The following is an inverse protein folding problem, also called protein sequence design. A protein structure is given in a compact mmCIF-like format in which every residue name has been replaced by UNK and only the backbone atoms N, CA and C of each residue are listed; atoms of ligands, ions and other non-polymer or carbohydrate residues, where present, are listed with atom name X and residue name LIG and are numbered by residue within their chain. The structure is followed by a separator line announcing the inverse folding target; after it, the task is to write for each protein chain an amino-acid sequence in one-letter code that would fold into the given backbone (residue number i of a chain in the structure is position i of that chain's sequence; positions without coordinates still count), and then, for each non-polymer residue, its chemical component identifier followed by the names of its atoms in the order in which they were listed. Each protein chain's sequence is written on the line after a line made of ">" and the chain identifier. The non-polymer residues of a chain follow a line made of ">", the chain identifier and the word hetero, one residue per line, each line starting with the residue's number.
data_IF_878820028171
#
_entry.id   IF_878820028171
#
_cell.length_a   1.000
_cell.length_b   1.000
_cell.length_c   1.000
_cell.angle_alpha   90.00
_cell.angle_beta   90.00
_cell.angle_gamma   90.00
#
_symmetry.space_group_name_H-M   'P 1'
#
loop_
_entity.id
_entity.type
_entity.pdbx_description
1 polymer ?
#
# COMPACT_ATOMS: atom_id res chain seq x y z
N UNK A 1 -12.90 6.72 -9.86
CA UNK A 1 -13.48 6.80 -8.69
C UNK A 1 -12.93 5.74 -7.54
N UNK A 2 -12.09 6.18 -6.16
CA UNK A 2 -11.47 5.38 -5.51
C UNK A 2 -13.02 5.07 -4.93
N UNK A 3 -13.26 3.89 -4.37
CA UNK A 3 -14.15 3.36 -3.20
C UNK A 3 -13.36 3.71 -1.88
N UNK A 4 -13.30 4.63 -1.22
CA UNK A 4 -12.49 4.95 0.39
C UNK A 4 -13.37 4.09 1.33
N UNK A 5 -12.98 2.79 1.71
CA UNK A 5 -13.89 2.16 2.77
C UNK A 5 -13.90 2.73 3.60
N UNK A 6 -15.55 2.81 3.98
CA UNK A 6 -15.76 3.28 5.72
C UNK A 6 -15.49 2.27 6.59
N UNK A 7 -15.15 2.89 8.01
CA UNK A 7 -14.33 2.08 8.72
C UNK A 7 -15.78 0.55 8.97
N UNK A 8 -16.76 1.10 9.01
CA UNK A 8 -17.86 -0.42 8.82
C UNK A 8 -17.44 -1.24 8.15
N UNK A 9 -17.23 -0.83 6.88
CA UNK A 9 -17.01 -1.54 5.42
C UNK A 9 -15.72 -2.14 5.83
N UNK A 10 -14.66 -1.43 6.42
CA UNK A 10 -12.86 -2.21 6.91
C UNK A 10 -13.31 -3.38 7.47
N UNK A 11 -14.07 -3.15 8.53
CA UNK A 11 -13.99 -4.43 9.44
C UNK A 11 -14.95 -5.36 8.98
N UNK A 12 -15.72 -4.92 7.82
CA UNK A 12 -17.00 -6.11 7.48
C UNK A 12 -15.58 -6.93 6.15
N UNK A 13 -15.05 -6.18 5.78
CA UNK A 13 -14.20 -6.56 4.67
C UNK A 13 -12.85 -7.57 5.74
N UNK A 14 -12.73 -7.14 6.57
CA UNK A 14 -11.79 -8.43 7.79
C UNK A 14 -12.57 -9.52 7.83
N UNK A 15 -13.86 -9.07 8.27
CA UNK A 15 -15.19 -10.75 8.62
C UNK A 15 -15.15 -11.38 7.54
N UNK A 16 -14.93 -10.90 6.32
CA UNK A 16 -15.80 -11.48 5.26
C UNK A 16 -15.00 -12.92 4.56
N UNK A 17 -15.58 -14.32 4.54
CA UNK A 17 -14.80 -14.53 4.42
C UNK A 17 -14.89 -15.08 2.47
N UNK A 18 -14.07 -15.19 1.74
CA UNK A 18 -14.00 -14.89 0.07
C UNK A 18 -13.87 -16.59 -0.13
N UNK A 19 -15.30 -16.85 -0.50
CA UNK A 19 -15.48 -18.43 -0.70
C UNK A 19 -15.27 -19.34 -2.06
N UNK A 20 -14.83 -18.06 -3.49
CA UNK A 20 -15.16 -18.93 -4.49
C UNK A 20 -13.87 -17.87 -4.97
N UNK A 21 -12.38 -17.93 -4.42
CA UNK A 21 -11.38 -17.51 -5.58
C UNK A 21 -10.97 -18.55 -6.23
N UNK A 22 -11.18 -19.51 -6.50
CA UNK A 22 -10.41 -21.03 -6.72
C UNK A 22 -10.10 -20.90 -8.51
N UNK A 23 -11.53 -19.93 -8.94
CA UNK A 23 -11.69 -19.98 -10.46
C UNK A 23 -10.32 -19.21 -11.19
N UNK A 24 -10.00 -18.14 -10.28
CA UNK A 24 -8.98 -17.27 -10.55
C UNK A 24 -7.71 -17.64 -10.43
N UNK A 25 -6.99 -18.00 -12.16
CA UNK A 25 -5.66 -17.77 -11.92
C UNK A 25 -4.23 -17.07 -11.79
N UNK A 26 -3.49 -16.70 -10.46
CA UNK A 26 -2.81 -15.60 -10.77
C UNK A 26 -0.99 -15.90 -10.92
N UNK A 27 -0.19 -15.05 -11.60
CA UNK A 27 1.18 -15.29 -11.87
C UNK A 27 1.56 -14.50 -10.49
N UNK A 28 2.35 -15.01 -9.52
CA UNK A 28 3.73 -14.02 -9.24
C UNK A 28 4.95 -13.91 -9.80
N UNK A 29 5.02 -12.74 -10.09
CA UNK A 29 5.95 -12.31 -10.65
C UNK A 29 7.47 -11.77 -9.97
N UNK A 30 7.89 -12.37 -9.44
CA UNK A 30 8.87 -11.71 -8.68
C UNK A 30 10.57 -12.26 -9.15
N UNK A 31 10.99 -10.86 -9.85
CA UNK A 31 11.92 -11.42 -10.60
C UNK A 31 13.26 -11.45 -9.51
N UNK A 32 14.62 -12.42 -9.53
CA UNK A 32 15.74 -12.75 -8.76
C UNK A 32 15.33 -13.52 -7.63
N UNK A 33 16.16 -13.35 -6.13
CA UNK A 33 15.51 -14.77 -5.07
C UNK A 33 15.01 -14.02 -4.27
N UNK A 34 13.90 -14.77 -3.65
CA UNK A 34 12.72 -14.39 -3.18
C UNK A 34 12.41 -15.33 -1.57
N UNK A 35 13.29 -15.45 -1.18
CA UNK A 35 13.15 -15.98 0.23
C UNK A 35 12.21 -16.01 0.85
N UNK A 36 11.78 -14.67 1.07
CA UNK A 36 10.20 -14.98 2.47
C UNK A 36 9.37 -15.00 1.45
N UNK A 37 9.15 -14.46 0.20
CA UNK A 37 8.17 -14.56 -0.74
C UNK A 37 7.81 -16.46 -0.97
N UNK A 38 8.64 -16.87 -1.66
CA UNK A 38 8.88 -18.52 -1.71
C UNK A 38 8.02 -19.11 -0.39
N UNK A 39 8.71 -19.05 1.02
CA UNK A 39 8.32 -20.03 1.89
C UNK A 39 6.56 -19.05 2.17
N UNK A 40 6.14 -18.04 2.39
CA UNK A 40 5.33 -17.59 2.36
C UNK A 40 3.88 -17.69 1.76
N UNK A 41 4.54 -18.02 0.37
CA UNK A 41 3.98 -18.36 -0.95
C UNK A 41 2.96 -20.18 -1.11
N UNK A 42 3.85 -20.83 0.44
CA UNK A 42 3.65 -22.20 0.66
C UNK A 42 2.60 -22.17 1.41
N UNK A 43 2.12 -21.32 2.02
CA UNK A 43 1.23 -21.30 2.95
C UNK A 43 -0.48 -20.58 2.43
N UNK A 44 -0.48 -20.24 1.26
CA UNK A 44 -0.98 -19.59 1.01
C UNK A 44 -2.59 -20.75 0.81
N UNK A 45 -3.74 -19.86 1.33
CA UNK A 45 -5.16 -20.63 0.69
C UNK A 45 -5.48 -20.59 -0.78
N UNK A 46 -5.20 -19.51 -1.34
CA UNK A 46 -5.46 -19.47 -2.31
C UNK A 46 -4.38 -20.63 -3.31
N UNK A 47 -5.20 -21.21 -4.18
CA UNK A 47 -3.86 -22.74 -4.40
C UNK A 47 -3.69 -22.52 -5.98
N UNK A 48 -4.40 -21.80 -7.27
CA UNK A 48 -3.82 -21.35 -8.22
C UNK A 48 -3.27 -20.43 -8.35
N UNK A 49 -2.26 -20.56 -7.85
CA UNK A 49 -1.29 -19.64 -8.61
C UNK A 49 0.09 -20.09 -9.14
N UNK A 50 1.24 -19.29 -9.62
CA UNK A 50 2.50 -20.30 -10.25
C UNK A 50 3.35 -19.02 -9.83
N UNK A 51 4.24 -19.06 -9.22
CA UNK A 51 5.60 -17.97 -9.34
C UNK A 51 6.46 -18.55 -10.44
N UNK A 52 7.05 -17.20 -11.14
CA UNK A 52 7.34 -16.38 -12.03
C UNK A 52 8.55 -16.03 -11.79
N UNK A 53 10.13 -16.27 -12.50
CA UNK A 53 10.98 -14.79 -12.73
C UNK A 53 11.09 -14.32 -14.03
N UNK A 54 10.11 -15.08 -15.09
CA UNK A 54 9.96 -13.75 -16.22
C UNK A 54 8.55 -14.24 -16.76
N UNK A 55 7.79 -13.22 -17.43
CA UNK A 55 6.70 -13.12 -17.34
C UNK A 55 6.82 -13.64 -19.36
N UNK A 56 7.55 -13.56 -20.26
CA UNK A 56 7.59 -13.85 -21.65
C UNK A 56 7.70 -15.61 -20.88
N UNK A 57 6.80 -16.27 -22.45
CA UNK A 57 6.26 -16.84 -22.26
C UNK A 57 5.36 -18.03 -21.31
N UNK A 58 5.16 -17.15 -20.11
CA UNK A 58 4.35 -17.43 -18.92
C UNK A 58 2.65 -16.80 -19.31
N UNK A 59 2.49 -15.80 -19.81
CA UNK A 59 1.22 -15.07 -20.10
C UNK A 59 0.30 -15.78 -20.85
N UNK A 60 -0.26 -17.30 -20.30
CA UNK A 60 -0.87 -18.02 -21.37
C UNK A 60 -2.57 -16.91 -21.01
N UNK A 61 -3.60 -17.66 -21.69
CA UNK A 61 -4.98 -16.63 -21.89
C UNK A 61 -5.86 -17.28 -20.35
N UNK A 62 -5.61 -18.26 -19.74
CA UNK A 62 -5.77 -18.44 -18.39
C UNK A 62 -5.45 -17.63 -17.26
N UNK A 63 -4.66 -17.35 -17.32
CA UNK A 63 -3.81 -16.06 -16.61
C UNK A 63 -4.74 -15.15 -16.11
N UNK A 64 -5.81 -14.65 -15.05
CA UNK A 64 -6.17 -13.26 -14.60
C UNK A 64 -5.86 -12.27 -14.22
N UNK A 65 -4.86 -12.49 -13.72
CA UNK A 65 -3.92 -11.59 -12.80
C UNK A 65 -2.47 -11.75 -12.74
N UNK A 66 -1.71 -10.67 -12.52
CA UNK A 66 0.17 -10.95 -12.00
C UNK A 66 -0.39 -9.64 -10.84
N UNK A 67 0.45 -10.64 -9.93
CA UNK A 67 1.03 -9.88 -8.25
C UNK A 67 2.68 -9.50 -9.23
N UNK A 68 2.88 -8.40 -9.26
CA UNK A 68 4.01 -7.46 -9.30
C UNK A 68 5.03 -7.67 -7.89
N UNK A 69 6.08 -7.77 -8.00
CA UNK A 69 6.91 -8.15 -6.24
C UNK A 69 7.97 -7.57 -6.82
N UNK A 70 8.70 -6.41 -6.56
CA UNK A 70 9.83 -5.64 -6.96
C UNK A 70 10.99 -5.86 -5.68
N UNK A 71 10.58 -6.56 -4.30
CA UNK A 71 11.42 -6.64 -3.51
C UNK A 71 10.96 -8.12 -3.01
N UNK A 72 11.60 -8.78 -1.94
CA UNK A 72 11.59 -10.01 -0.84
C UNK A 72 10.56 -9.70 0.10
N UNK A 73 9.38 -10.15 0.00
CA UNK A 73 8.13 -9.58 0.95
C UNK A 73 7.78 -10.87 1.80
N UNK A 74 7.09 -11.10 2.91
CA UNK A 74 6.22 -12.09 3.09
C UNK A 74 4.74 -11.80 3.07
N UNK A 75 4.06 -12.67 2.58
CA UNK A 75 2.56 -12.77 2.26
C UNK A 75 1.63 -13.23 3.59
N UNK A 76 0.50 -12.46 3.88
CA UNK A 76 0.20 -13.81 4.63
C UNK A 76 -0.62 -14.49 3.84
N UNK A 77 -1.08 -15.48 4.50
CA UNK A 77 -1.60 -16.70 3.95
C UNK A 77 -3.17 -16.75 3.04
N UNK A 78 -4.24 -15.20 3.30
CA UNK A 78 -4.74 -15.25 2.82
C UNK A 78 -4.82 -14.10 1.59
N UNK A 79 -3.77 -13.83 1.48
CA UNK A 79 -2.95 -12.25 0.31
C UNK A 79 -3.44 -12.86 -0.15
N UNK A 80 -2.92 -13.91 -1.13
CA UNK A 80 -3.63 -14.11 -2.80
C UNK A 80 -5.13 -14.36 -3.10
N UNK A 81 -6.04 -14.48 -1.80
CA UNK A 81 -7.33 -15.20 -1.75
C UNK A 81 -8.17 -13.67 -1.99
N UNK A 82 -7.81 -12.27 -1.30
CA UNK A 82 -8.12 -11.35 -1.15
C UNK A 82 -7.67 -10.22 -2.20
N UNK A 83 -6.89 -10.74 -3.24
CA UNK A 83 -6.58 -9.97 -3.92
C UNK A 83 -6.62 -10.99 -5.40
N UNK A 84 -7.14 -12.19 -5.30
CA UNK A 84 -8.17 -13.23 -6.67
C UNK A 84 -9.70 -12.51 -6.70
N UNK A 85 -10.24 -11.91 -5.28
CA UNK A 85 -11.32 -11.77 -4.59
C UNK A 85 -12.01 -10.48 -5.62
N UNK A 86 -10.64 -9.29 -5.28
CA UNK A 86 -10.97 -8.31 -5.71
C UNK A 86 -10.50 -8.21 -7.06
N UNK A 87 -9.75 -9.16 -7.72
CA UNK A 87 -10.33 -9.19 -9.53
C UNK A 87 -11.40 -9.47 -9.56
N UNK A 88 -11.79 -10.65 -9.48
CA UNK A 88 -13.06 -11.04 -9.74
C UNK A 88 -14.19 -9.87 -9.36
N UNK A 89 -14.43 -9.05 -8.77
CA UNK A 89 -14.90 -7.89 -8.12
C UNK A 89 -14.76 -6.65 -9.28
N UNK A 90 -14.33 -7.23 -10.08
CA UNK A 90 -13.91 -6.13 -11.16
C UNK A 90 -12.36 -4.99 -11.04
N UNK A 91 -11.45 -5.28 -9.89
CA UNK A 91 -10.58 -4.21 -10.21
C UNK A 91 -9.79 -4.26 -10.88
N UNK A 92 -8.93 -3.38 -11.51
CA UNK A 92 -7.82 -3.70 -12.70
C UNK A 92 -6.19 -3.73 -11.85
N UNK A 93 -6.30 -2.61 -10.96
CA UNK A 93 -4.91 -2.60 -9.96
C UNK A 93 -5.57 -3.04 -8.65
N UNK A 94 -5.00 -4.09 -7.86
CA UNK A 94 -5.24 -4.17 -6.26
C UNK A 94 -3.71 -3.73 -5.34
N UNK A 95 -3.96 -3.12 -4.33
CA UNK A 95 -3.23 -2.75 -3.31
C UNK A 95 -3.69 -3.22 -2.21
N UNK A 96 -2.43 -2.88 -0.87
CA UNK A 96 -3.28 -3.39 0.48
C UNK A 96 -2.17 -2.57 1.33
N UNK A 97 -2.62 -2.69 2.43
CA UNK A 97 -2.01 -2.27 3.76
C UNK A 97 -0.65 -3.21 3.69
N UNK A 98 0.26 -2.38 4.29
CA UNK A 98 1.81 -3.42 4.76
C UNK A 98 2.25 -2.64 6.14
N UNK A 99 2.36 -4.11 6.35
CA UNK A 99 3.43 -4.17 7.63
C UNK A 99 5.07 -3.81 7.41
N UNK A 100 6.18 -2.93 7.73
CA UNK A 100 7.67 -2.54 7.66
C UNK A 100 8.49 -2.57 9.14
N UNK A 101 9.42 -3.18 8.62
CA UNK A 101 9.98 -3.35 9.77
C UNK A 101 10.62 -4.63 10.70
N UNK A 102 11.10 -4.96 11.48
CA UNK A 102 11.22 -6.48 12.44
C UNK A 102 10.36 -6.62 13.57
N UNK A 103 10.35 -7.28 14.23
CA UNK A 103 9.47 -7.97 15.17
C UNK A 103 9.82 -6.66 16.48
N UNK A 104 9.12 -6.13 17.17
CA UNK A 104 8.75 -4.88 18.13
C UNK A 104 9.39 -3.70 17.71
N UNK A 105 9.15 -2.83 16.26
CA UNK A 105 9.11 -2.01 15.92
C UNK A 105 8.50 -1.45 14.98
N UNK A 106 7.78 -2.16 13.98
CA UNK A 106 7.25 -2.47 13.25
C UNK A 106 6.07 -1.15 12.59
N UNK A 107 6.42 -0.12 11.85
CA UNK A 107 5.71 0.18 11.04
C UNK A 107 4.18 -0.06 10.19
N UNK A 108 2.88 0.07 10.86
CA UNK A 108 1.61 0.38 9.75
C UNK A 108 1.46 0.90 8.98
N UNK A 109 1.86 0.92 7.77
CA UNK A 109 1.06 1.76 6.72
C UNK A 109 0.23 1.32 6.19
N UNK A 110 -0.85 2.41 6.19
CA UNK A 110 -2.52 1.91 5.78
C UNK A 110 -2.54 3.13 4.58
N UNK A 111 -3.03 2.86 3.48
CA UNK A 111 -4.02 4.19 2.44
C UNK A 111 -5.25 3.50 1.89
N UNK A 112 -5.56 4.49 1.37
CA UNK A 112 -7.30 4.20 0.25
C UNK A 112 -6.92 4.47 -0.72
N UNK A 113 -5.76 5.06 -1.30
CA UNK A 113 -5.37 5.71 -2.57
C UNK A 113 -4.15 5.12 -2.97
N UNK A 114 -4.08 4.95 -4.34
CA UNK A 114 -3.18 4.10 -5.19
C UNK A 114 -1.35 5.45 -4.58
N UNK A 115 -0.42 4.73 -4.27
CA UNK A 115 0.36 5.55 -4.11
C UNK A 115 1.56 5.08 -5.31
N UNK A 116 2.12 5.68 -5.71
CA UNK A 116 3.27 5.32 -6.80
C UNK A 116 4.45 5.09 -6.03
N UNK A 117 4.86 5.24 -4.67
CA UNK A 117 5.99 4.21 -3.99
C UNK A 117 5.70 2.92 -3.87
N UNK A 118 4.34 2.31 -4.49
CA UNK A 118 4.07 0.82 -4.03
C UNK A 118 5.52 0.10 -4.43
N UNK A 119 5.87 -1.07 -3.73
CA UNK A 119 6.89 -2.07 -4.19
C UNK A 119 5.92 -3.75 -4.63
N UNK A 120 4.96 -3.64 -4.34
CA UNK A 120 3.96 -4.93 -4.69
C UNK A 120 2.35 -4.71 -4.86
N UNK A 121 1.98 -4.99 -5.94
CA UNK A 121 0.21 -5.12 -6.25
C UNK A 121 0.25 -5.76 -7.10
N UNK A 122 -1.03 -6.45 -7.46
CA UNK A 122 -1.73 -7.14 -8.67
C UNK A 122 -2.32 -6.40 -9.43
N UNK A 123 -2.20 -6.51 -10.62
CA UNK A 123 -2.61 -6.15 -11.63
C UNK A 123 -3.77 -7.76 -12.53
N UNK A 124 -4.39 -6.84 -13.54
CA UNK A 124 -5.58 -7.60 -13.91
C UNK A 124 -4.98 -7.85 -15.14
N UNK A 125 -4.82 -9.04 -16.15
CA UNK A 125 -4.08 -9.09 -17.47
C UNK A 125 -4.06 -8.05 -18.09
N UNK A 126 -5.34 -7.81 -18.31
CA UNK A 126 -5.92 -6.73 -19.51
C UNK A 126 -4.95 -4.96 -18.79
N UNK A 127 -4.78 -4.33 -17.62
CA UNK A 127 -3.99 -3.71 -17.27
C UNK A 127 -2.45 -3.76 -17.62
N UNK A 128 -1.92 -5.07 -16.94
CA UNK A 128 -0.32 -5.59 -17.19
C UNK A 128 -0.03 -5.61 -18.93
N UNK A 129 -1.08 -6.22 -19.68
CA UNK A 129 -0.93 -6.24 -21.36
C UNK A 129 -0.88 -4.21 -21.56
N UNK A 130 -1.16 -3.33 -21.26
CA UNK A 130 -1.13 -2.03 -21.59
C UNK A 130 -0.24 -1.48 -20.45
N UNK A 131 0.27 -1.78 -18.89
CA UNK A 131 1.80 -1.51 -18.98
C UNK A 131 2.57 -2.01 -20.11
N UNK A 132 2.84 -3.19 -20.27
CA UNK A 132 3.49 -4.01 -21.32
C UNK A 132 3.89 -3.14 -22.55
N UNK A 133 2.54 -2.63 -23.36
CA UNK A 133 2.99 -1.81 -24.21
C UNK A 133 3.40 -0.63 -23.93
N UNK A 134 2.91 0.33 -23.26
CA UNK A 134 3.90 1.26 -22.75
C UNK A 134 5.03 1.24 -22.54
N UNK A 135 5.40 0.12 -21.59
CA UNK A 135 6.84 0.18 -21.40
C UNK A 135 7.98 -0.44 -22.55
N UNK A 136 7.18 -0.55 -23.58
CA UNK A 136 7.75 -1.35 -25.02
C UNK A 136 8.53 -2.42 -25.11
N UNK A 137 7.36 -3.62 -24.25
CA UNK A 137 8.05 -4.83 -24.06
C UNK A 137 8.78 -5.11 -22.86
N UNK A 138 9.48 -4.19 -21.92
CA UNK A 138 10.08 -3.97 -20.72
C UNK A 138 9.63 -4.94 -20.08
N UNK A 139 9.68 -5.73 -19.08
CA UNK A 139 9.29 -6.59 -17.78
C UNK A 139 9.87 -5.56 -16.42
N UNK A 140 10.56 -4.64 -16.16
CA UNK A 140 11.13 -3.63 -15.12
C UNK A 140 9.33 -3.69 -14.34
N UNK A 141 10.20 -4.61 -13.07
CA UNK A 141 8.72 -4.23 -11.96
C UNK A 141 8.51 -3.10 -11.73
N UNK A 142 9.22 -2.58 -11.02
CA UNK A 142 9.04 -0.90 -10.86
C UNK A 142 8.55 0.11 -11.52
N UNK A 143 8.65 0.04 -12.78
CA UNK A 143 8.51 0.75 -14.14
C UNK A 143 6.90 0.13 -14.33
N UNK A 144 6.36 -1.11 -14.54
CA UNK A 144 5.12 -1.86 -14.51
C UNK A 144 4.54 -1.04 -13.59
N UNK A 145 4.68 -1.02 -12.23
CA UNK A 145 4.27 -1.27 -11.26
C UNK A 145 3.89 0.69 -11.22
N UNK A 146 4.79 1.55 -11.78
CA UNK A 146 4.73 2.89 -11.95
C UNK A 146 3.57 3.12 -13.22
N UNK A 147 4.08 2.82 -14.04
CA UNK A 147 2.50 2.69 -15.30
C UNK A 147 1.41 2.13 -14.96
N UNK A 148 1.18 0.96 -13.66
CA UNK A 148 -0.38 0.89 -13.47
C UNK A 148 -0.86 1.47 -12.82
N UNK A 149 -0.49 1.89 -11.75
CA UNK A 149 -0.61 3.61 -10.96
C UNK A 149 -0.95 4.59 -11.86
N UNK A 150 -0.64 4.83 -13.05
CA UNK A 150 -1.35 5.74 -14.52
C UNK A 150 -2.25 5.60 -14.93
N UNK A 151 -2.57 3.99 -15.33
CA UNK A 151 -3.45 3.43 -16.57
C UNK A 151 -4.46 2.78 -15.72
N UNK A 152 -4.25 2.60 -14.18
CA UNK A 152 -5.62 1.71 -13.87
C UNK A 152 -6.78 2.66 -13.84
N UNK A 153 -7.72 1.81 -14.14
CA UNK A 153 -9.24 2.69 -14.19
C UNK A 153 -9.83 1.99 -13.25
N UNK A 154 -9.78 1.18 -12.51
CA UNK A 154 -10.14 0.47 -11.40
C UNK A 154 -9.54 0.08 -10.01
N UNK A 155 -8.66 0.95 -9.53
CA UNK A 155 -8.15 0.47 -8.46
C UNK A 155 -8.91 0.20 -7.19
N UNK A 156 -8.10 -0.65 -6.31
CA UNK A 156 -9.10 -1.12 -4.96
C UNK A 156 -7.92 -1.24 -4.15
N UNK A 157 -7.83 -0.91 -2.95
CA UNK A 157 -7.18 -1.31 -1.69
C UNK A 157 -7.53 -1.96 -0.84
N UNK A 158 -6.51 -3.18 -0.47
CA UNK A 158 -7.73 -3.93 0.11
C UNK A 158 -7.14 -3.54 1.82
N UNK A 159 -8.18 -3.11 2.90
CA UNK A 159 -8.03 -2.61 3.65
C UNK A 159 -7.32 -3.21 4.95
N UNK A 160 -6.46 -4.01 5.07
CA UNK A 160 -5.59 -5.23 5.68
C UNK A 160 -4.21 -5.57 5.36
N UNK A 161 -3.42 -5.36 6.54
CA UNK A 161 -2.09 -6.17 6.35
C UNK A 161 -1.72 -6.68 5.71
N UNK A 162 -1.56 -7.11 4.26
CA UNK A 162 -1.74 -8.36 4.05
C UNK A 162 0.24 -8.73 3.14
N UNK A 163 0.98 -7.81 3.33
CA UNK A 163 2.43 -7.73 3.05
C UNK A 163 3.50 -7.12 4.15
N UNK A 164 3.99 -8.06 4.59
CA UNK A 164 5.35 -7.84 5.44
C UNK A 164 6.57 -7.50 4.78
N UNK A 165 6.89 -5.98 4.84
CA UNK A 165 8.53 -6.13 4.42
C UNK A 165 9.59 -6.01 5.98
N UNK A 166 10.62 -7.25 5.62
CA UNK A 166 11.59 -7.13 6.78
C UNK A 166 12.66 -5.96 6.37
N UNK A 167 11.85 -4.82 6.37
CA UNK A 167 13.00 -3.48 6.43
C UNK A 167 11.97 -2.53 6.83
N UNK A 168 12.95 -1.40 7.15
CA UNK A 168 12.34 -0.33 7.97
C UNK A 168 11.26 0.64 6.33
N UNK A 169 10.55 1.45 6.98
CA UNK A 169 9.67 2.15 5.91
C UNK A 169 10.24 3.34 5.53
N UNK A 170 10.82 3.34 4.22
CA UNK A 170 11.27 4.80 3.56
C UNK A 170 10.37 5.82 2.63
N UNK A 171 11.45 6.93 2.30
CA UNK A 171 10.20 7.76 1.57
C UNK A 171 9.50 7.50 0.87
N UNK A 172 10.33 6.57 -0.22
CA UNK A 172 9.88 6.17 -1.50
C UNK A 172 9.00 4.77 -1.28
N UNK A 173 8.74 4.22 -0.47
CA UNK A 173 7.66 3.43 0.00
C UNK A 173 6.51 4.73 -0.05
N UNK A 174 6.12 5.71 0.34
CA UNK A 174 5.18 6.60 0.61
C UNK A 174 5.07 7.75 -0.45
N UNK A 175 6.01 7.89 -1.06
CA UNK A 175 5.78 9.19 -1.88
C UNK A 175 6.19 8.95 -3.23
N UNK A 176 5.72 9.50 -4.21
CA UNK A 176 6.04 9.44 -5.82
C UNK A 176 7.82 10.29 -5.52
N UNK A 177 8.46 9.68 -6.73
CA UNK A 177 9.65 10.17 -6.67
C UNK A 177 9.46 11.57 -7.47
N UNK A 178 8.29 12.09 -7.74
CA UNK A 178 7.99 13.68 -8.33
C UNK A 178 7.24 14.79 -7.89
N UNK A 179 6.47 13.92 -6.58
CA UNK A 179 5.42 14.44 -5.95
C UNK A 179 5.54 15.74 -5.02
N UNK A 180 5.45 16.64 -4.65
CA UNK A 180 5.16 17.75 -3.62
C UNK A 180 4.64 16.45 -2.81
N UNK A 181 5.72 16.75 -1.34
CA UNK A 181 5.58 15.79 -0.04
C UNK A 181 5.19 16.34 1.17
N UNK A 182 3.91 16.08 2.12
CA UNK A 182 4.06 16.67 3.05
C UNK A 182 3.86 15.76 4.11
N UNK A 183 4.32 15.75 5.05
CA UNK A 183 3.94 15.02 6.58
C UNK A 183 3.41 15.74 7.26
N UNK A 184 2.59 14.98 7.94
CA UNK A 184 1.17 15.99 9.29
C UNK A 184 1.50 14.97 10.45
N UNK A 185 2.24 15.39 11.37
CA UNK A 185 2.78 14.96 12.58
C UNK A 185 1.47 15.04 13.30
N UNK A 186 0.58 13.94 14.06
CA UNK A 186 -0.20 13.73 15.14
C UNK A 186 0.21 13.09 16.56
N UNK A 187 0.37 13.49 17.37
CA UNK A 187 0.81 12.70 18.70
C UNK A 187 -0.40 11.87 19.47
N UNK A 188 -1.30 11.64 18.34
CA UNK A 188 -2.59 10.76 19.24
C UNK A 188 -3.20 10.81 17.77
N UNK A 189 -3.74 9.19 17.59
CA UNK A 189 -5.22 9.51 16.83
C UNK A 189 -6.53 9.28 17.02
N UNK A 190 -7.08 10.12 18.43
CA UNK A 190 -8.09 9.73 18.85
C UNK A 190 -8.98 11.01 18.23
N UNK A 191 -10.19 10.66 18.50
CA UNK A 191 -11.05 11.32 18.38
C UNK A 191 -11.54 13.03 18.91
N UNK A 192 -10.62 13.84 19.14
CA UNK A 192 -10.02 15.19 19.97
C UNK A 192 -10.13 15.95 19.28
N UNK A 193 -9.76 17.03 19.46
CA UNK A 193 -9.54 18.88 18.67
C UNK A 193 -8.53 18.81 17.76
N UNK A 194 -7.43 18.40 18.34
CA UNK A 194 -5.86 18.26 17.53
C UNK A 194 -5.80 17.23 16.33
N UNK A 195 -6.33 16.48 16.30
CA UNK A 195 -6.38 15.30 15.37
C UNK A 195 -7.49 15.51 14.44
N UNK A 196 -8.82 15.97 14.76
CA UNK A 196 -9.96 16.55 13.69
C UNK A 196 -9.28 17.81 13.14
N UNK A 197 -8.64 18.88 13.27
CA UNK A 197 -8.38 20.08 13.09
C UNK A 197 -6.68 19.28 11.41
N UNK A 198 -6.35 18.46 12.39
CA UNK A 198 -5.55 17.84 11.17
C UNK A 198 -5.99 17.41 10.21
N UNK A 199 -7.35 16.54 9.92
CA UNK A 199 -7.48 16.12 9.02
C UNK A 199 -8.65 16.98 8.14
N UNK A 200 -8.77 18.29 8.90
CA UNK A 200 -9.55 19.34 8.18
C UNK A 200 -8.24 20.47 7.18
N UNK A 201 -7.04 20.09 7.26
CA UNK A 201 -6.21 20.21 6.19
C UNK A 201 -5.44 19.71 5.09
N UNK A 202 -6.26 17.98 5.49
CA UNK A 202 -5.42 17.61 4.33
C UNK A 202 -5.74 17.66 3.08
N UNK A 203 -7.41 18.07 2.70
CA UNK A 203 -7.96 18.39 1.36
C UNK A 203 -7.42 19.18 1.08
N UNK A 204 -6.82 20.80 1.82
CA UNK A 204 -6.71 21.72 1.26
C UNK A 204 -4.84 21.15 1.27
N UNK A 205 -3.90 20.61 1.90
CA UNK A 205 -2.76 20.39 1.13
C UNK A 205 -2.79 19.36 -0.34
N UNK A 206 -4.02 18.45 -0.19
CA UNK A 206 -3.69 17.76 -1.72
C UNK A 206 -4.29 18.89 -2.91
N UNK A 207 -5.17 19.95 -2.13
CA UNK A 207 -5.42 20.81 -3.48
C UNK A 207 -4.24 21.35 -4.12
N UNK A 208 -3.35 21.74 -3.03
CA UNK A 208 -2.00 22.47 -3.68
C UNK A 208 -0.96 21.39 -4.13
N UNK A 209 -1.29 20.39 -4.15
CA UNK A 209 -0.59 19.12 -5.27
C UNK A 209 0.21 18.27 -3.87
N UNK A 210 -0.03 18.43 -3.22
CA UNK A 210 1.16 17.50 -2.16
C UNK A 210 0.33 16.76 -2.03
N UNK A 211 1.63 15.23 -1.94
CA UNK A 211 1.21 13.96 -1.26
C UNK A 211 1.08 14.05 0.11
N UNK A 212 0.13 13.52 1.49
CA UNK A 212 0.20 13.77 2.40
C UNK A 212 0.06 12.32 3.04
N UNK A 213 0.91 12.38 3.99
CA UNK A 213 1.48 11.39 4.99
C UNK A 213 0.84 11.75 6.19
N UNK A 214 0.45 10.74 6.91
CA UNK A 214 0.19 11.51 8.58
C UNK A 214 1.12 10.43 9.72
N UNK A 215 1.37 10.69 10.18
CA UNK A 215 2.47 9.80 10.91
C UNK A 215 1.74 9.77 12.61
N UNK A 216 1.54 8.76 13.57
CA UNK A 216 0.83 8.94 14.93
C UNK A 216 1.04 7.35 15.37
N UNK A 217 1.31 7.45 16.65
CA UNK A 217 1.07 6.23 17.44
C UNK A 217 0.33 5.00 17.34
N UNK A 218 -0.78 5.13 16.70
CA UNK A 218 -1.93 4.11 17.16
C UNK A 218 -2.40 3.92 16.27
N UNK A 219 -2.80 2.93 15.59
CA UNK A 219 -4.09 3.00 14.75
C UNK A 219 -5.76 3.02 14.89
N UNK A 220 -5.74 4.04 15.70
CA UNK A 220 -7.13 4.22 16.37
C UNK A 220 -8.01 5.68 16.45
N UNK A 221 -9.22 5.34 16.59
CA UNK A 221 -9.75 6.78 16.28
C UNK A 221 -10.28 7.36 15.00
N UNK A 222 -9.60 8.41 14.90
CA UNK A 222 -9.57 9.48 13.46
C UNK A 222 -8.68 8.57 12.75
N UNK A 223 -8.10 7.65 12.88
CA UNK A 223 -7.23 7.11 11.64
C UNK A 223 -8.22 6.97 10.28
N UNK A 224 -9.75 6.80 10.57
CA UNK A 224 -10.12 6.97 8.71
C UNK A 224 -10.43 7.97 8.52
N UNK A 225 -10.52 8.71 9.06
CA UNK A 225 -10.84 10.23 8.56
C UNK A 225 -9.89 10.60 8.22
N UNK A 226 -8.39 10.36 8.52
CA UNK A 226 -7.40 11.28 7.89
C UNK A 226 -7.25 9.83 6.70
N UNK A 227 -7.64 8.90 6.35
CA UNK A 227 -7.85 8.17 5.03
C UNK A 227 -9.05 8.12 3.95
N UNK A 228 -10.03 8.55 4.29
CA UNK A 228 -11.07 9.55 4.25
C UNK A 228 -11.12 10.79 3.56
N UNK A 229 -9.93 11.93 3.92
CA UNK A 229 -9.74 12.83 3.23
C UNK A 229 -8.36 12.97 2.31
N UNK A 230 -8.13 11.72 1.85
CA UNK A 230 -6.49 11.48 1.55
C UNK A 230 -5.37 11.45 1.82
N UNK A 231 -5.17 10.76 2.91
CA UNK A 231 -3.88 10.73 3.04
C UNK A 231 -3.57 9.22 3.28
N UNK A 232 -2.15 9.29 3.27
CA UNK A 232 -1.72 7.64 4.01
C UNK A 232 -0.93 8.04 5.46
N UNK A 233 -1.49 6.91 5.89
CA UNK A 233 -1.09 6.55 7.18
C UNK A 233 -0.35 5.69 7.60
N UNK A 234 0.63 6.18 8.13
CA UNK A 234 1.71 5.08 9.01
C UNK A 234 1.43 5.42 10.36
N UNK A 235 1.25 4.47 10.84
CA UNK A 235 1.50 4.61 12.48
C UNK A 235 2.50 3.77 13.62
N UNK A 236 3.55 3.82 14.67
CA UNK A 236 3.88 3.31 14.92
C UNK A 236 4.18 3.96 16.27
N UNK A 237 4.33 2.93 17.63
CA UNK A 237 4.07 3.27 18.70
C UNK A 237 5.43 4.33 19.57
N UNK A 238 6.60 4.37 18.70
CA UNK A 238 7.60 5.19 19.04
C UNK A 238 7.81 5.86 18.02
N UNK A 239 6.81 6.73 17.07
CA UNK A 239 6.58 7.40 16.01
C UNK A 239 7.32 9.23 16.17
N UNK A 240 7.04 9.46 17.61
CA UNK A 240 8.36 10.57 17.98
C UNK A 240 9.47 10.67 17.89
N UNK A 241 10.01 9.42 18.41
CA UNK A 241 11.72 8.77 18.36
C UNK A 241 12.53 8.42 16.94
N UNK A 242 11.55 7.58 16.12
CA UNK A 242 11.64 6.74 15.26
C UNK A 242 12.26 7.43 14.09
N UNK A 243 13.61 6.50 13.74
CA UNK A 243 14.00 6.29 12.38
C UNK A 243 13.13 6.48 11.21
N UNK A 244 12.55 5.61 10.82
CA UNK A 244 11.25 6.11 10.28
C UNK A 244 10.27 7.67 9.94
N UNK A 245 10.23 8.03 11.03
CA UNK A 245 9.71 9.43 11.47
C UNK A 245 10.81 10.63 10.75
N UNK A 246 12.52 10.85 11.26
CA UNK A 246 13.36 11.31 10.45
C UNK A 246 13.18 11.02 9.34
N UNK A 247 13.25 10.19 8.74
CA UNK A 247 13.66 9.84 7.09
C UNK A 247 12.10 10.56 6.37
N UNK A 248 11.23 10.02 7.05
CA UNK A 248 9.34 10.68 5.96
C UNK A 248 9.89 12.21 6.51
N UNK A 249 9.75 12.90 7.39
CA UNK A 249 10.50 14.63 7.78
C UNK A 249 11.19 14.92 7.18
N UNK A 250 12.83 14.57 6.95
CA UNK A 250 13.69 15.30 6.41
C UNK A 250 13.28 15.13 4.70
N UNK A 251 12.53 13.84 3.98
CA UNK A 251 12.20 14.16 3.02
C UNK A 251 11.01 14.68 2.26
N UNK A 252 10.03 15.52 3.02
CA UNK A 252 9.29 16.08 2.44
C UNK A 252 9.37 17.80 2.50
N UNK A 253 8.54 18.25 1.90
CA UNK A 253 8.57 19.50 1.32
C UNK A 253 8.03 20.53 2.51
N UNK A 254 7.00 19.55 3.27
CA UNK A 254 6.21 20.78 4.37
C UNK A 254 6.07 19.65 5.25
N UNK A 255 6.31 19.95 6.70
CA UNK A 255 5.62 19.19 7.94
C UNK A 255 5.01 19.80 8.29
N UNK A 256 3.62 19.47 8.60
CA UNK A 256 2.60 20.28 9.63
C UNK A 256 2.44 19.22 11.45
N UNK A 257 2.91 20.07 12.47
CA UNK A 257 2.68 19.17 13.88
C UNK A 257 1.75 20.55 14.51
N UNK A 258 1.21 20.18 15.34
CA UNK A 258 -0.28 21.13 15.68
C UNK A 258 0.11 21.24 16.96
N UNK A 259 1.08 20.48 17.93
CA UNK A 259 0.99 20.47 19.41
C UNK A 259 2.72 20.63 19.47
N UNK A 260 2.92 20.64 20.94
CA UNK A 260 4.59 20.97 21.53
C UNK A 260 4.92 19.97 21.42
N UNK A 261 4.70 18.78 21.68
CA UNK A 261 5.10 17.10 21.72
C UNK A 261 6.01 17.25 20.44
N UNK A 262 5.52 17.62 19.14
CA UNK A 262 6.37 17.22 18.28
C UNK A 262 7.37 18.12 17.48
N UNK A 263 7.78 19.52 18.81
CA UNK A 263 8.60 20.15 18.92
C UNK A 263 10.06 20.07 18.30
N UNK A 264 10.80 18.70 18.69
CA UNK A 264 11.51 17.91 18.95
C UNK A 264 11.82 17.52 17.81
N UNK A 265 11.11 17.35 16.68
CA UNK A 265 11.30 16.92 15.03
C UNK A 265 11.38 17.85 14.12
N UNK A 266 10.53 18.98 14.24
CA UNK A 266 10.55 20.25 13.52
C UNK A 266 11.52 21.21 13.85
N UNK A 267 12.12 21.61 15.10
CA UNK A 267 13.79 21.94 15.12
C UNK A 267 14.82 21.23 14.41
#
# INVERSE_FOLDING_TARGET
>A
MYSSYSPLQRRQLREQTYTDTQSTYLLVYAPGRRNALTLSLAEQLHRKFRLVDRLEGELTPSVNGVLLVSEDVECTSTALTYFAAALQQGADLVVCDAVFGYDGGSALYQTDQHLSGQRCALLSRALLDRCRAAARGKDDVLELLRLANQLAQNCRCVPQALLHFRRELCAEDVFSATGKRAVVLSHELTMTGAPIVLVSAIPVLRSLGYEVVVLGPSDEGSLPLFLEAGAAVVTRRDCVTSSTLWELASSADFVLANTVVEAPVVN
#
